data_IF_720670887200
#
_entry.id   IF_720670887200
#
_cell.length_a   1.000
_cell.length_b   1.000
_cell.length_c   1.000
_cell.angle_alpha   90.00
_cell.angle_beta   90.00
_cell.angle_gamma   90.00
#
_symmetry.space_group_name_H-M   'P 1'
#
loop_
_entity.id
_entity.type
_entity.pdbx_description
1 polymer ?
#
# COMPACT_ATOMS: atom_id res chain seq x y z
N UNK A 1 -5.11 -0.51 -18.01
CA UNK A 1 -5.38 -0.29 -16.41
C UNK A 1 -4.58 -1.22 -16.22
N UNK A 2 -3.54 -1.42 -14.92
CA UNK A 2 -3.13 -2.53 -14.46
C UNK A 2 -3.87 -3.53 -13.40
N UNK A 3 -4.15 -4.28 -13.55
CA UNK A 3 -4.57 -5.27 -12.83
C UNK A 3 -3.91 -6.59 -11.87
N UNK A 4 -4.06 -6.65 -11.36
CA UNK A 4 -3.67 -8.01 -10.47
C UNK A 4 -4.27 -8.88 -9.65
N UNK A 5 -4.30 -10.42 -10.10
CA UNK A 5 -5.44 -11.29 -9.45
C UNK A 5 -4.60 -12.38 -9.15
N UNK A 6 -4.82 -12.73 -8.01
CA UNK A 6 -5.09 -13.80 -7.06
C UNK A 6 -5.60 -14.99 -8.33
N UNK A 7 -4.66 -16.16 -8.33
CA UNK A 7 -5.98 -17.26 -9.05
C UNK A 7 -5.85 -18.34 -8.42
N UNK A 8 -6.74 -19.40 -8.37
CA UNK A 8 -7.22 -20.75 -7.32
C UNK A 8 -8.01 -21.57 -9.17
N UNK A 9 -7.88 -22.86 -9.11
CA UNK A 9 -9.07 -23.71 -9.70
C UNK A 9 -10.21 -23.16 -9.99
N UNK A 10 -10.59 -22.52 -9.32
CA UNK A 10 -12.29 -22.04 -9.33
C UNK A 10 -11.96 -20.92 -9.54
N UNK A 11 -11.20 -20.26 -10.03
CA UNK A 11 -11.08 -18.60 -10.33
C UNK A 11 -11.02 -18.77 -11.94
N UNK A 12 -12.49 -17.54 -12.48
CA UNK A 12 -12.64 -17.48 -13.89
C UNK A 12 -11.51 -17.39 -14.66
N UNK A 13 -10.20 -16.61 -13.98
CA UNK A 13 -9.19 -16.75 -14.47
C UNK A 13 -8.10 -17.85 -14.50
N UNK A 14 -8.51 -18.86 -14.03
CA UNK A 14 -7.97 -20.15 -14.35
C UNK A 14 -6.88 -20.59 -15.37
N UNK A 15 -8.03 -20.40 -16.24
CA UNK A 15 -7.48 -21.12 -18.06
C UNK A 15 -6.47 -20.41 -18.16
N UNK A 16 -6.81 -18.45 -17.98
CA UNK A 16 -5.74 -18.06 -18.86
C UNK A 16 -4.43 -17.77 -18.46
N UNK A 17 -4.32 -18.52 -16.86
CA UNK A 17 -3.68 -18.48 -16.08
C UNK A 17 -2.79 -19.47 -16.36
N UNK A 18 -3.55 -20.40 -16.68
CA UNK A 18 -2.89 -22.05 -17.84
C UNK A 18 -1.90 -21.90 -18.82
N UNK A 19 -2.72 -21.16 -19.40
CA UNK A 19 -2.35 -20.32 -20.76
C UNK A 19 -1.13 -19.55 -20.78
N UNK A 20 -0.59 -18.90 -19.62
CA UNK A 20 -0.09 -17.97 -19.79
C UNK A 20 1.42 -18.93 -19.32
N UNK A 21 1.24 -19.81 -18.54
CA UNK A 21 1.94 -21.14 -17.57
C UNK A 21 2.70 -21.75 -18.82
N UNK A 22 1.45 -22.60 -20.06
CA UNK A 22 2.08 -23.02 -20.71
C UNK A 22 3.08 -22.49 -21.90
N UNK A 23 2.40 -21.15 -22.40
CA UNK A 23 3.87 -20.29 -22.94
C UNK A 23 4.92 -20.17 -22.12
N UNK A 24 5.34 -19.73 -21.11
CA UNK A 24 6.19 -19.54 -20.08
C UNK A 24 6.69 -20.90 -20.31
N UNK A 25 6.55 -22.27 -19.96
CA UNK A 25 7.52 -23.21 -20.63
C UNK A 25 7.60 -23.78 -21.71
N UNK A 26 7.31 -23.47 -22.88
CA UNK A 26 7.41 -23.58 -24.20
C UNK A 26 8.83 -22.47 -24.76
N UNK A 27 9.05 -21.48 -24.13
CA UNK A 27 9.96 -20.05 -24.39
C UNK A 27 10.69 -20.46 -23.65
N UNK A 28 11.23 -21.16 -22.96
CA UNK A 28 12.30 -21.14 -21.69
C UNK A 28 12.14 -22.32 -21.65
N UNK A 29 12.33 -23.51 -21.11
CA UNK A 29 12.08 -24.97 -21.18
C UNK A 29 11.45 -25.47 -22.31
N UNK A 30 11.07 -25.93 -23.25
CA UNK A 30 10.77 -26.44 -24.22
C UNK A 30 10.73 -28.18 -24.39
N UNK A 31 12.00 -28.35 -23.47
CA UNK A 31 12.32 -29.67 -23.53
C UNK A 31 11.29 -30.03 -22.28
N UNK A 32 10.41 -29.58 -21.32
CA UNK A 32 9.82 -29.88 -20.05
C UNK A 32 8.38 -30.48 -20.68
N UNK A 33 8.20 -30.40 -22.00
CA UNK A 33 7.11 -30.85 -22.03
C UNK A 33 6.73 -31.60 -23.69
N UNK A 34 8.02 -31.72 -24.25
CA UNK A 34 8.37 -32.13 -25.57
C UNK A 34 7.59 -31.37 -26.47
N UNK A 35 7.01 -32.37 -27.24
CA UNK A 35 5.67 -32.14 -28.45
C UNK A 35 4.22 -32.47 -27.83
N UNK A 36 4.05 -31.86 -26.99
CA UNK A 36 2.74 -31.87 -26.06
C UNK A 36 1.98 -30.88 -27.23
N UNK A 37 0.86 -30.98 -26.99
CA UNK A 37 -0.13 -30.18 -27.91
C UNK A 37 -0.34 -28.68 -26.38
N UNK A 38 -0.72 -27.40 -26.83
CA UNK A 38 -1.30 -26.91 -25.99
C UNK A 38 -2.01 -27.33 -24.84
N UNK A 39 -3.05 -28.31 -25.67
CA UNK A 39 -4.45 -28.40 -24.65
C UNK A 39 -3.99 -29.65 -23.78
N UNK A 40 -2.74 -30.57 -24.15
CA UNK A 40 -2.10 -31.37 -23.29
C UNK A 40 -1.71 -30.91 -21.88
N UNK A 41 -0.69 -29.93 -22.27
CA UNK A 41 -0.30 -28.92 -21.57
C UNK A 41 -0.95 -28.35 -20.16
N UNK A 42 -1.82 -28.08 -21.08
CA UNK A 42 -3.04 -27.64 -20.09
C UNK A 42 -3.36 -28.06 -19.12
N UNK A 43 -4.10 -29.35 -19.55
CA UNK A 43 -4.54 -30.53 -18.71
C UNK A 43 -3.69 -31.11 -17.53
N UNK A 44 -2.00 -31.17 -18.25
CA UNK A 44 -0.72 -31.65 -16.97
C UNK A 44 -0.60 -30.54 -16.33
N UNK A 45 -0.68 -29.55 -16.59
CA UNK A 45 -0.63 -28.39 -15.70
C UNK A 45 -1.31 -27.84 -14.63
N UNK A 46 -2.56 -27.99 -14.81
CA UNK A 46 -3.71 -28.29 -14.23
C UNK A 46 -3.98 -29.02 -13.07
N UNK A 47 -3.41 -30.49 -13.55
CA UNK A 47 -3.41 -31.71 -12.40
C UNK A 47 -2.76 -31.25 -11.48
N UNK A 48 -0.94 -30.48 -12.07
CA UNK A 48 0.15 -30.70 -11.24
C UNK A 48 -0.24 -29.24 -9.95
N UNK A 49 -0.76 -28.15 -10.68
CA UNK A 49 -0.89 -26.55 -9.93
C UNK A 49 -2.15 -27.57 -8.75
N UNK A 50 -3.01 -28.12 -9.56
CA UNK A 50 -4.27 -28.15 -8.17
C UNK A 50 -3.86 -29.31 -7.27
N UNK A 51 -3.02 -30.33 -7.22
CA UNK A 51 -2.13 -30.79 -6.15
C UNK A 51 -1.40 -29.69 -5.23
N UNK A 52 -0.42 -29.15 -5.70
CA UNK A 52 0.64 -28.27 -5.26
C UNK A 52 -0.17 -27.27 -4.68
N UNK A 53 -1.66 -26.90 -5.13
CA UNK A 53 -2.60 -25.57 -4.19
C UNK A 53 -3.10 -26.59 -3.04
N UNK A 54 -3.42 -27.93 -2.98
CA UNK A 54 -4.06 -28.33 -1.89
C UNK A 54 -3.74 -28.68 -1.26
N UNK A 55 -1.69 -29.08 -1.20
CA UNK A 55 -0.51 -29.69 -0.37
C UNK A 55 -1.02 -27.75 0.92
N UNK A 56 -1.31 -26.85 0.45
CA UNK A 56 -1.01 -25.61 0.69
C UNK A 56 0.20 -24.25 0.65
N UNK A 57 -0.22 -23.36 1.44
CA UNK A 57 1.10 -22.54 0.99
C UNK A 57 1.45 -22.26 -0.05
N UNK A 58 0.55 -22.32 -1.35
CA UNK A 58 0.74 -21.78 -2.79
C UNK A 58 -0.16 -20.54 -3.66
N UNK A 59 1.47 -19.76 -3.37
CA UNK A 59 0.43 -18.54 -4.39
C UNK A 59 0.53 -18.67 -5.79
N UNK A 60 -0.50 -18.11 -6.63
CA UNK A 60 -0.60 -17.63 -8.12
C UNK A 60 -1.27 -16.51 -8.74
N UNK A 61 -0.53 -15.78 -8.97
CA UNK A 61 -0.87 -14.20 -9.89
C UNK A 61 -0.76 -14.35 -10.97
N UNK A 62 -1.55 -13.86 -11.42
CA UNK A 62 -2.00 -12.82 -13.01
C UNK A 62 -1.93 -11.46 -12.82
N UNK A 63 -1.30 -11.16 -14.11
CA UNK A 63 -1.03 -10.01 -14.01
C UNK A 63 -1.58 -9.40 -15.37
N UNK A 64 -2.82 -8.58 -15.64
CA UNK A 64 -3.45 -8.43 -16.70
C UNK A 64 -2.96 -6.69 -16.99
N UNK A 65 -2.41 -6.15 -18.48
CA UNK A 65 -2.29 -4.56 -18.95
C UNK A 65 -3.36 -4.29 -19.89
N UNK A 66 -4.59 -3.68 -18.91
CA UNK A 66 -5.81 -3.65 -20.28
C UNK A 66 -6.70 -4.43 -20.73
N UNK A 67 -6.64 -5.41 -19.69
CA UNK A 67 -7.28 -6.61 -20.05
C UNK A 67 -6.43 -7.75 -20.94
N UNK A 68 -5.61 -7.54 -21.01
CA UNK A 68 -4.50 -8.23 -21.55
C UNK A 68 -3.54 -9.08 -20.78
N UNK A 69 -2.99 -10.22 -21.04
CA UNK A 69 -2.30 -11.53 -20.27
C UNK A 69 -0.99 -10.19 -20.22
N UNK A 70 -0.39 -10.33 -19.16
CA UNK A 70 0.72 -9.24 -19.01
C UNK A 70 1.97 -10.23 -18.32
N UNK A 71 1.24 -10.90 -17.25
CA UNK A 71 2.31 -11.61 -16.68
C UNK A 71 2.06 -12.84 -15.74
N UNK A 72 2.52 -13.79 -15.15
CA UNK A 72 2.36 -14.55 -13.81
C UNK A 72 3.41 -14.89 -13.18
N UNK A 73 2.77 -15.25 -11.86
CA UNK A 73 3.73 -15.56 -10.56
C UNK A 73 3.41 -17.19 -9.98
N UNK A 74 4.46 -18.00 -9.59
CA UNK A 74 3.48 -19.08 -8.84
C UNK A 74 5.32 -18.90 -8.05
N UNK A 75 4.41 -19.21 -6.51
CA UNK A 75 5.37 -19.09 -5.38
C UNK A 75 4.74 -20.14 -4.64
N UNK A 76 5.46 -20.30 -3.27
CA UNK A 76 5.17 -21.02 -2.29
C UNK A 76 6.09 -20.25 -1.05
N UNK A 77 5.61 -21.37 0.06
CA UNK A 77 6.16 -20.78 1.14
C UNK A 77 6.80 -22.20 2.22
N UNK A 78 8.21 -22.12 2.42
CA UNK A 78 8.94 -22.92 3.12
C UNK A 78 8.72 -22.63 4.68
N UNK A 79 8.73 -23.26 5.66
CA UNK A 79 8.67 -23.02 6.91
C UNK A 79 9.60 -24.07 7.62
N UNK A 80 10.78 -23.44 8.52
CA UNK A 80 11.97 -24.31 8.70
C UNK A 80 11.58 -23.54 10.01
N UNK A 81 11.88 -24.82 11.23
CA UNK A 81 11.50 -25.04 12.50
C UNK A 81 12.86 -24.65 13.41
N UNK A 82 13.12 -23.47 13.85
CA UNK A 82 14.37 -23.45 14.56
C UNK A 82 14.28 -22.63 16.40
N UNK A 83 14.02 -23.87 16.78
CA UNK A 83 14.01 -24.08 18.04
C UNK A 83 12.18 -23.42 18.79
N UNK A 84 12.24 -22.67 19.11
CA UNK A 84 10.78 -21.75 19.50
C UNK A 84 10.61 -20.74 18.51
N UNK A 85 11.44 -20.71 17.46
CA UNK A 85 11.23 -19.62 16.34
C UNK A 85 11.05 -20.37 14.81
N UNK A 86 9.85 -20.06 14.42
CA UNK A 86 9.74 -20.76 12.81
C UNK A 86 10.20 -19.47 11.63
N UNK A 87 10.85 -19.95 10.93
CA UNK A 87 11.51 -19.08 9.72
C UNK A 87 10.61 -19.42 8.62
N UNK A 88 9.83 -18.89 7.93
CA UNK A 88 8.81 -18.44 6.92
C UNK A 88 9.54 -18.19 5.76
N UNK A 89 10.13 -18.42 4.59
CA UNK A 89 10.69 -18.37 3.36
C UNK A 89 9.53 -18.00 2.21
N UNK A 90 9.38 -17.19 1.43
CA UNK A 90 8.73 -17.11 0.42
C UNK A 90 9.76 -17.55 -1.23
N UNK A 91 9.50 -18.55 -1.61
CA UNK A 91 10.19 -19.09 -2.74
C UNK A 91 9.39 -18.89 -3.55
N UNK A 92 9.82 -18.26 -5.08
CA UNK A 92 9.10 -17.91 -6.12
C UNK A 92 9.38 -19.24 -7.50
N UNK A 93 9.09 -19.83 -7.42
CA UNK A 93 9.24 -20.87 -8.46
C UNK A 93 9.24 -20.59 -10.19
N UNK A 94 8.03 -19.88 -10.81
CA UNK A 94 7.64 -18.99 -11.75
C UNK A 94 7.80 -17.59 -11.86
N UNK A 95 8.27 -17.14 -12.47
CA UNK A 95 8.21 -15.17 -12.63
C UNK A 95 8.24 -15.13 -13.82
N UNK A 96 7.02 -14.58 -14.48
CA UNK A 96 7.18 -14.65 -15.74
C UNK A 96 6.57 -12.71 -16.51
N UNK A 97 6.90 -11.75 -17.36
CA UNK A 97 6.44 -11.04 -17.92
C UNK A 97 6.47 -11.19 -19.33
N UNK A 98 5.41 -10.73 -20.23
CA UNK A 98 4.90 -11.49 -21.50
C UNK A 98 6.63 -9.96 -22.42
N UNK A 99 7.28 -10.07 -23.23
CA UNK A 99 8.47 -9.68 -23.96
C UNK A 99 7.79 -7.96 -24.34
N UNK A 100 6.80 -8.36 -25.09
CA UNK A 100 5.45 -7.18 -25.20
C UNK A 100 5.75 -6.13 -23.84
N UNK A 101 5.65 -6.61 -22.81
CA UNK A 101 5.23 -5.46 -21.47
C UNK A 101 6.64 -5.48 -20.75
N UNK A 102 8.11 -6.14 -20.95
CA UNK A 102 9.36 -5.95 -20.37
C UNK A 102 9.59 -4.84 -20.48
N UNK A 103 10.33 -4.53 -19.48
CA UNK A 103 11.02 -2.68 -19.47
C UNK A 103 9.93 -1.89 -19.06
N UNK A 104 8.81 -2.09 -19.11
CA UNK A 104 7.47 -1.23 -18.36
C UNK A 104 7.28 -1.42 -16.88
N UNK A 105 8.36 -1.63 -16.05
CA UNK A 105 8.64 -1.95 -14.95
C UNK A 105 7.09 -2.75 -14.19
N UNK A 106 6.38 -3.35 -15.18
CA UNK A 106 5.45 -4.50 -15.06
C UNK A 106 6.06 -5.29 -13.90
N UNK A 107 7.10 -6.14 -14.11
CA UNK A 107 8.26 -7.21 -13.07
C UNK A 107 8.17 -6.45 -11.48
N UNK A 108 8.19 -5.32 -11.48
CA UNK A 108 8.40 -4.63 -9.95
C UNK A 108 6.63 -4.61 -9.66
N UNK A 109 6.02 -4.32 -10.35
CA UNK A 109 4.75 -4.67 -9.14
C UNK A 109 4.51 -5.79 -9.42
N UNK A 110 4.39 -6.89 -10.04
CA UNK A 110 4.49 -8.23 -9.72
C UNK A 110 5.14 -8.60 -8.29
N UNK A 111 6.71 -8.62 -8.55
CA UNK A 111 7.11 -8.24 -7.36
C UNK A 111 6.45 -8.09 -5.95
N UNK A 112 6.21 -6.73 -5.81
CA UNK A 112 5.75 -6.37 -4.61
C UNK A 112 4.60 -6.95 -4.12
N UNK A 113 3.76 -7.95 -5.12
CA UNK A 113 2.24 -8.29 -4.94
C UNK A 113 2.71 -9.65 -4.27
N UNK A 114 3.84 -10.51 -4.62
CA UNK A 114 3.84 -11.81 -4.21
C UNK A 114 4.85 -11.43 -2.79
N UNK A 115 5.63 -10.28 -2.61
CA UNK A 115 5.97 -10.19 -1.53
C UNK A 115 5.18 -9.97 -0.46
N UNK A 116 3.90 -9.10 -0.60
CA UNK A 116 2.84 -8.70 0.37
C UNK A 116 1.66 -9.34 0.46
N UNK A 117 1.74 -10.74 -0.19
CA UNK A 117 0.92 -12.06 -0.22
C UNK A 117 1.86 -12.55 0.84
N UNK A 118 3.61 -12.91 0.72
CA UNK A 118 4.59 -14.09 1.88
C UNK A 118 4.36 -12.76 3.39
N UNK A 119 4.41 -11.59 3.18
CA UNK A 119 3.98 -11.19 4.60
C UNK A 119 2.89 -11.29 5.22
N UNK A 120 1.82 -11.20 4.71
CA UNK A 120 0.34 -11.74 5.15
C UNK A 120 0.28 -13.20 5.48
N UNK A 121 1.50 -13.66 5.13
CA UNK A 121 1.48 -15.49 5.42
C UNK A 121 2.45 -15.94 6.69
N UNK A 122 3.22 -14.94 6.63
CA UNK A 122 4.24 -14.65 8.31
C UNK A 122 5.91 -15.02 7.14
N UNK A 123 5.86 -15.07 5.75
CA UNK A 123 7.11 -14.80 5.20
C UNK A 123 7.85 -13.74 5.78
N UNK A 124 9.37 -13.80 6.03
CA UNK A 124 10.23 -12.77 6.37
C UNK A 124 11.77 -13.06 5.57
N UNK A 125 11.39 -13.83 4.51
CA UNK A 125 12.82 -13.88 3.82
C UNK A 125 11.81 -14.49 2.34
N UNK A 126 12.63 -14.30 1.38
CA UNK A 126 12.38 -14.38 0.30
C UNK A 126 13.83 -15.26 -0.52
N UNK A 127 13.12 -16.39 -1.54
CA UNK A 127 14.47 -16.80 -2.00
C UNK A 127 14.18 -17.40 -3.30
N UNK A 128 15.14 -17.84 -4.35
CA UNK A 128 14.70 -17.79 -5.90
C UNK A 128 15.75 -18.25 -6.55
N UNK A 129 15.71 -19.13 -7.61
CA UNK A 129 16.58 -19.29 -8.50
C UNK A 129 16.66 -19.45 -10.32
N UNK A 130 17.64 -18.89 -10.66
CA UNK A 130 17.61 -19.13 -12.32
C UNK A 130 19.37 -19.42 -12.44
N UNK A 131 18.80 -19.13 -14.29
CA UNK A 131 19.88 -20.36 -14.86
C UNK A 131 21.16 -18.81 -14.82
N UNK A 132 22.24 -19.19 -14.83
CA UNK A 132 23.31 -18.42 -14.62
C UNK A 132 23.41 -17.24 -16.79
N UNK A 133 23.94 -16.49 -16.32
CA UNK A 133 23.46 -15.56 -17.90
C UNK A 133 22.59 -15.25 -18.14
N UNK A 134 21.45 -15.01 -17.77
CA UNK A 134 19.83 -15.05 -18.34
C UNK A 134 19.73 -13.50 -17.47
N UNK A 135 19.69 -12.44 -18.65
CA UNK A 135 19.28 -10.91 -18.37
C UNK A 135 18.05 -10.57 -17.25
N UNK A 136 17.61 -11.47 -16.88
CA UNK A 136 16.30 -11.59 -15.49
C UNK A 136 17.67 -11.70 -14.14
N UNK A 137 18.76 -11.87 -14.32
CA UNK A 137 19.42 -11.53 -13.14
C UNK A 137 20.17 -10.08 -12.88
N UNK A 138 19.84 -9.41 -13.59
CA UNK A 138 19.72 -7.83 -13.12
C UNK A 138 18.80 -7.32 -12.41
N UNK A 139 17.53 -8.28 -12.93
CA UNK A 139 16.63 -7.59 -12.12
C UNK A 139 16.32 -7.56 -10.31
N UNK A 140 16.47 -9.40 -10.22
CA UNK A 140 16.98 -9.40 -9.13
C UNK A 140 17.84 -9.05 -8.43
N UNK A 141 19.09 -8.58 -9.00
CA UNK A 141 20.21 -7.94 -8.44
C UNK A 141 19.74 -6.54 -7.82
N UNK A 142 18.92 -5.77 -8.81
CA UNK A 142 17.93 -4.84 -8.39
C UNK A 142 17.36 -4.32 -7.42
N UNK A 143 16.66 -5.70 -6.91
CA UNK A 143 16.10 -5.46 -5.34
C UNK A 143 16.68 -5.77 -4.15
N UNK A 144 18.30 -5.75 -4.01
CA UNK A 144 19.43 -6.21 -3.21
C UNK A 144 19.05 -7.25 -2.41
N UNK A 145 18.62 -8.28 -3.76
CA UNK A 145 19.13 -9.84 -2.94
C UNK A 145 20.52 -10.12 -2.96
N UNK A 146 20.99 -10.72 -1.95
CA UNK A 146 22.55 -11.37 -2.28
C UNK A 146 22.35 -12.75 -3.32
N UNK A 147 23.60 -12.88 -3.81
CA UNK A 147 23.18 -13.76 -5.08
C UNK A 147 24.32 -14.95 -4.57
N UNK A 148 24.18 -15.68 -4.71
CA UNK A 148 25.35 -16.97 -5.13
C UNK A 148 25.35 -17.94 -5.87
N UNK A 149 26.27 -18.44 -6.66
CA UNK A 149 26.37 -19.59 -7.95
C UNK A 149 26.33 -20.50 -7.72
N UNK A 150 25.85 -21.79 -7.88
CA UNK A 150 25.35 -23.29 -7.38
C UNK A 150 25.43 -23.66 -9.32
N UNK A 151 26.46 -24.24 -9.43
CA UNK A 151 26.56 -25.26 -10.77
C UNK A 151 25.85 -24.26 -11.98
N UNK A 152 25.00 -24.50 -12.68
CA UNK A 152 24.45 -23.30 -13.77
C UNK A 152 23.33 -22.66 -13.11
N UNK A 153 23.03 -22.98 -11.74
CA UNK A 153 21.87 -22.03 -11.44
C UNK A 153 23.04 -21.04 -10.33
N UNK A 154 21.67 -19.42 -10.71
CA UNK A 154 22.43 -18.56 -9.37
C UNK A 154 21.09 -18.84 -8.42
N UNK A 155 21.25 -18.49 -7.09
CA UNK A 155 20.36 -18.62 -6.06
C UNK A 155 20.04 -17.05 -5.02
N UNK A 156 19.30 -16.49 -5.26
CA UNK A 156 19.00 -15.38 -4.71
C UNK A 156 17.98 -15.50 -3.21
N UNK A 157 18.50 -14.57 -2.42
CA UNK A 157 17.98 -14.83 -0.72
C UNK A 157 18.25 -13.54 -0.42
N UNK A 158 17.21 -13.14 0.18
CA UNK A 158 17.32 -12.03 1.38
C UNK A 158 15.52 -11.86 1.95
N UNK A 159 16.08 -10.84 3.01
CA UNK A 159 15.00 -10.40 3.47
C UNK A 159 13.49 -9.65 3.18
N UNK A 160 12.38 -10.15 3.35
CA UNK A 160 11.36 -9.42 2.97
C UNK A 160 11.19 -8.00 3.42
N UNK A 161 11.70 -6.92 3.06
CA UNK A 161 11.04 -5.91 3.20
C UNK A 161 9.78 -5.34 4.13
N UNK A 162 9.79 -4.71 4.96
CA UNK A 162 8.21 -4.52 5.53
C UNK A 162 7.64 -3.36 5.06
N UNK A 163 6.07 -3.68 4.74
CA UNK A 163 4.70 -2.87 4.01
C UNK A 163 5.20 -1.35 5.01
N UNK A 164 5.93 -0.40 3.81
CA UNK A 164 5.50 1.05 4.40
C UNK A 164 4.23 1.72 4.30
N UNK A 165 3.55 2.34 5.09
CA UNK A 165 2.65 3.30 4.47
C UNK A 165 2.86 4.81 5.45
N UNK A 166 3.18 5.87 4.32
CA UNK A 166 3.71 7.03 4.21
C UNK A 166 2.36 7.94 4.11
N UNK A 167 1.88 8.56 5.55
CA UNK A 167 0.94 9.50 5.87
C UNK A 167 1.11 10.98 5.56
N UNK A 168 0.65 11.70 4.46
CA UNK A 168 1.13 12.82 4.05
C UNK A 168 -0.08 13.67 4.71
N UNK A 169 0.36 14.87 5.37
CA UNK A 169 -0.78 16.36 5.25
C UNK A 169 -0.81 17.02 4.14
N UNK A 170 -2.23 17.16 3.83
CA UNK A 170 -2.65 18.53 2.88
C UNK A 170 -1.66 19.33 2.74
N UNK A 171 -1.86 20.27 1.57
CA UNK A 171 -0.56 21.38 1.40
C UNK A 171 -1.81 22.40 2.50
N UNK A 172 -0.47 23.71 2.68
CA UNK A 172 -1.37 24.78 2.85
C UNK A 172 -2.43 25.22 2.35
N UNK A 173 -3.19 25.59 3.39
CA UNK A 173 -4.69 26.29 2.60
C UNK A 173 -4.71 27.53 2.56
N UNK A 174 -5.99 28.36 1.92
CA UNK A 174 -5.78 29.90 1.36
C UNK A 174 -6.26 30.31 2.82
N UNK A 175 -5.42 31.51 3.44
CA UNK A 175 -5.97 32.12 4.86
C UNK A 175 -7.68 32.46 4.78
N UNK A 176 -8.28 31.98 6.11
CA UNK A 176 -9.37 32.00 6.33
C UNK A 176 -10.01 33.23 7.13
N UNK A 177 -9.29 34.55 7.14
CA UNK A 177 -9.39 35.62 8.43
C UNK A 177 -10.18 35.99 8.15
N UNK A 178 -11.15 36.40 6.72
CA UNK A 178 -12.10 37.13 6.52
C UNK A 178 -13.51 36.28 6.74
N UNK A 179 -13.60 35.06 7.50
CA UNK A 179 -14.33 34.31 7.52
C UNK A 179 -15.56 34.80 9.16
N UNK A 180 -16.44 34.96 9.48
CA UNK A 180 -16.81 35.04 10.92
C UNK A 180 -17.42 34.07 11.14
N UNK A 181 -17.61 33.01 10.26
CA UNK A 181 -18.57 31.80 10.57
C UNK A 181 -16.98 30.19 10.35
N UNK A 182 -17.57 29.35 11.16
CA UNK A 182 -16.83 28.21 11.05
C UNK A 182 -17.13 28.02 9.77
N UNK A 183 -15.80 27.25 8.93
CA UNK A 183 -16.86 27.33 7.11
C UNK A 183 -16.58 26.08 7.14
N UNK A 184 -17.34 25.70 5.87
CA UNK A 184 -17.51 23.86 5.12
C UNK A 184 -16.74 23.84 4.97
N UNK A 185 -16.33 22.63 4.87
CA UNK A 185 -15.00 21.94 3.86
C UNK A 185 -14.78 22.62 2.13
N UNK A 186 -15.86 23.09 1.30
CA UNK A 186 -15.75 23.13 0.06
C UNK A 186 -15.38 24.75 0.05
N UNK A 187 -15.21 25.46 1.01
CA UNK A 187 -14.33 26.54 0.85
C UNK A 187 -12.96 26.28 1.59
N UNK A 188 -12.71 26.08 1.90
CA UNK A 188 -11.05 25.41 2.18
C UNK A 188 -10.23 24.79 1.34
N UNK A 189 -10.12 25.75 0.17
CA UNK A 189 -8.99 25.34 -0.95
C UNK A 189 -7.13 25.57 -0.63
N UNK A 190 -6.77 24.49 -1.35
CA UNK A 190 -5.17 24.55 -1.07
C UNK A 190 -4.74 26.08 -1.72
N UNK A 191 -3.51 26.58 -1.06
CA UNK A 191 -3.19 27.83 -1.61
C UNK A 191 -2.37 27.28 -3.35
N UNK A 192 -1.78 28.26 -4.04
CA UNK A 192 -1.13 27.62 -5.40
C UNK A 192 0.25 27.21 -5.57
N UNK A 193 0.86 27.82 -4.45
CA UNK A 193 2.27 27.16 -3.74
C UNK A 193 2.17 26.24 -3.55
N UNK A 194 1.29 25.98 -2.57
CA UNK A 194 1.40 24.05 -2.08
C UNK A 194 0.77 23.06 -3.40
N UNK A 195 0.01 23.49 -3.91
CA UNK A 195 -0.28 22.88 -5.06
C UNK A 195 0.75 22.43 -5.95
N UNK A 196 1.93 23.66 -6.17
CA UNK A 196 3.19 23.36 -7.09
C UNK A 196 4.37 22.42 -6.55
N UNK A 197 4.19 22.98 -4.93
CA UNK A 197 4.80 21.76 -4.25
C UNK A 197 4.64 20.18 -3.95
N UNK A 198 3.35 20.09 -3.83
CA UNK A 198 2.84 18.96 -4.04
C UNK A 198 2.80 18.06 -5.20
N UNK A 199 2.76 18.74 -6.61
CA UNK A 199 3.45 18.26 -7.94
C UNK A 199 4.56 17.76 -7.87
N UNK A 200 5.90 19.08 -7.20
CA UNK A 200 7.19 18.30 -7.07
C UNK A 200 7.33 17.06 -6.00
N UNK A 201 6.92 16.97 -4.73
CA UNK A 201 6.96 15.80 -3.95
C UNK A 201 5.98 14.89 -5.08
N UNK A 202 4.89 14.67 -5.99
CA UNK A 202 4.41 13.34 -6.27
C UNK A 202 5.72 13.27 -7.42
N UNK A 203 6.05 13.75 -8.62
CA UNK A 203 7.03 13.77 -9.14
C UNK A 203 8.71 13.26 -8.40
N UNK A 204 8.91 13.09 -7.60
CA UNK A 204 9.82 12.50 -6.76
C UNK A 204 9.63 11.22 -6.34
N UNK A 205 8.40 11.19 -5.52
CA UNK A 205 7.95 9.63 -4.86
C UNK A 205 7.49 8.32 -5.92
N UNK A 206 6.16 9.35 -7.04
CA UNK A 206 5.51 8.66 -7.73
C UNK A 206 6.63 8.55 -9.14
N UNK A 207 7.23 8.71 -9.34
CA UNK A 207 8.13 9.07 -10.49
C UNK A 207 8.71 7.31 -10.82
N UNK A 208 9.08 6.62 -9.63
CA UNK A 208 9.51 5.17 -9.40
C UNK A 208 8.55 4.38 -9.52
N UNK A 209 7.18 4.38 -9.43
CA UNK A 209 5.92 3.36 -8.92
C UNK A 209 4.58 4.29 -9.35
N UNK A 210 4.01 4.41 -11.34
CA UNK A 210 3.61 5.16 -11.76
C UNK A 210 1.91 4.64 -11.81
N UNK A 211 1.37 3.44 -10.80
CA UNK A 211 0.60 2.33 -10.54
C UNK A 211 -0.20 2.79 -9.03
N UNK A 212 0.76 3.43 -8.48
CA UNK A 212 0.08 3.25 -7.11
C UNK A 212 -0.98 4.26 -6.71
N UNK A 213 -1.99 3.47 -6.02
CA UNK A 213 -3.40 4.32 -5.26
C UNK A 213 -2.77 4.80 -4.00
N UNK A 214 -3.58 6.20 -4.20
CA UNK A 214 -3.00 7.71 -3.38
C UNK A 214 -4.58 7.05 -2.53
N UNK A 215 -4.60 6.59 -1.25
CA UNK A 215 -5.95 7.00 -0.45
C UNK A 215 -6.01 8.56 0.12
N UNK A 216 -6.70 9.00 -0.06
CA UNK A 216 -7.21 10.48 0.72
C UNK A 216 -8.90 10.82 0.91
N UNK A 217 -8.53 11.38 1.53
CA UNK A 217 -10.17 12.13 2.57
C UNK A 217 -10.83 13.04 1.54
N UNK A 218 -11.91 12.71 0.74
CA UNK A 218 -12.87 13.21 0.45
C UNK A 218 -12.72 14.99 0.41
N UNK A 219 -12.44 15.36 1.58
CA UNK A 219 -12.18 17.01 2.28
C UNK A 219 -11.39 17.23 1.25
N UNK A 220 -11.92 18.73 0.67
CA UNK A 220 -11.14 19.52 -1.01
C UNK A 220 -9.69 19.26 -0.70
N UNK A 221 -8.96 20.25 0.19
CA UNK A 221 -7.83 20.40 0.75
C UNK A 221 -6.81 19.04 0.53
N UNK A 222 -7.48 17.80 0.54
CA UNK A 222 -6.89 16.68 1.54
C UNK A 222 -6.77 16.28 -0.46
N UNK A 223 -8.00 16.35 -0.89
CA UNK A 223 -8.49 15.84 -2.25
C UNK A 223 -7.23 16.55 -3.54
N UNK A 224 -7.74 17.64 -3.53
CA UNK A 224 -6.47 18.66 -4.23
C UNK A 224 -4.88 18.39 -4.46
N UNK A 225 -4.97 18.12 -2.91
CA UNK A 225 -3.41 17.46 -2.29
C UNK A 225 -3.20 16.35 -2.94
N UNK A 226 -3.45 15.36 -3.55
CA UNK A 226 -3.67 13.78 -3.61
C UNK A 226 -3.50 14.35 -5.33
N UNK A 227 -4.51 15.37 -6.13
CA UNK A 227 -4.70 15.62 -7.36
C UNK A 227 -3.45 16.13 -7.71
N UNK A 228 -2.50 16.96 -6.81
CA UNK A 228 -1.68 16.87 -7.49
C UNK A 228 -0.41 16.85 -7.47
N UNK A 229 -0.44 15.68 -6.14
CA UNK A 229 0.93 14.73 -6.83
C UNK A 229 0.78 13.79 -7.78
N UNK A 230 -0.36 13.39 -8.03
CA UNK A 230 -0.57 12.32 -8.97
C UNK A 230 -0.74 13.18 -10.21
N UNK A 231 -0.73 14.06 -10.61
CA UNK A 231 -0.53 14.84 -11.78
C UNK A 231 0.27 14.89 -12.91
N UNK A 232 1.37 14.26 -12.61
CA UNK A 232 2.75 13.60 -13.26
C UNK A 232 2.20 11.99 -14.19
N UNK A 233 1.86 11.61 -13.72
CA UNK A 233 1.25 10.02 -13.46
C UNK A 233 -0.23 9.42 -13.68
N UNK A 234 -0.61 9.71 -14.78
CA UNK A 234 -1.63 9.67 -15.40
C UNK A 234 -2.24 8.17 -14.87
N UNK A 235 -1.60 6.82 -14.64
CA UNK A 235 -1.95 5.19 -14.09
C UNK A 235 -2.00 6.02 -12.70
N UNK A 236 -1.77 6.57 -11.68
CA UNK A 236 -1.97 6.38 -10.46
C UNK A 236 -3.27 6.77 -10.26
N UNK A 237 -4.23 5.75 -9.38
CA UNK A 237 -5.24 5.84 -8.99
C UNK A 237 -5.44 6.85 -7.89
N UNK A 238 -6.47 7.71 -7.87
CA UNK A 238 -6.80 7.93 -6.38
C UNK A 238 -8.08 7.58 -5.77
N UNK A 239 -8.16 7.15 -4.37
CA UNK A 239 -9.11 6.51 -3.83
C UNK A 239 -9.52 7.23 -2.81
N UNK A 240 -10.57 7.75 -2.79
CA UNK A 240 -11.20 8.96 -1.46
C UNK A 240 -12.20 7.61 -0.21
N UNK A 241 -12.13 8.32 0.66
CA UNK A 241 -12.62 7.54 1.63
C UNK A 241 -12.87 8.38 3.20
N UNK A 242 -13.79 7.98 3.53
CA UNK A 242 -14.81 9.05 4.89
C UNK A 242 -13.77 8.78 6.30
N UNK A 243 -12.92 7.29 5.99
CA UNK A 243 -12.02 7.03 6.66
C UNK A 243 -10.77 7.74 7.10
N UNK A 244 -10.88 8.38 6.05
CA UNK A 244 -9.36 9.55 6.24
C UNK A 244 -10.12 11.19 6.47
N UNK A 245 -11.43 11.06 7.10
CA UNK A 245 -11.49 13.17 6.91
C UNK A 245 -11.06 12.75 8.42
N UNK A 246 -10.90 14.43 8.82
CA UNK A 246 -9.95 15.23 9.61
C UNK A 246 -10.82 15.13 11.05
N UNK A 247 -10.14 14.69 11.77
CA UNK A 247 -10.96 14.82 13.44
C UNK A 247 -11.48 15.98 14.33
N UNK A 248 -12.57 16.77 13.74
CA UNK A 248 -13.10 17.92 13.88
C UNK A 248 -14.90 17.94 14.52
N UNK A 249 -14.72 18.49 14.96
CA UNK A 249 -16.47 18.62 15.47
C UNK A 249 -17.30 19.25 14.47
N UNK A 250 -18.35 18.50 13.97
CA UNK A 250 -18.96 19.11 12.98
C UNK A 250 -20.31 19.89 13.30
N UNK A 251 -20.30 20.03 15.04
CA UNK A 251 -21.19 20.85 15.04
C UNK A 251 -20.73 22.53 14.94
N UNK A 252 -19.73 22.34 15.08
CA UNK A 252 -18.90 23.93 14.81
C UNK A 252 -19.15 24.20 13.07
N UNK A 253 -19.52 23.61 11.88
CA UNK A 253 -19.31 24.18 11.05
C UNK A 253 -20.46 25.26 10.79
N UNK A 254 -20.58 26.08 10.06
CA UNK A 254 -21.65 26.67 10.25
C UNK A 254 -22.23 28.04 11.43
N UNK A 255 -21.46 27.95 12.61
CA UNK A 255 -21.38 28.40 13.84
C UNK A 255 -20.51 29.62 13.18
N UNK A 256 -21.19 30.94 13.71
CA UNK A 256 -20.43 32.20 14.35
C UNK A 256 -19.51 31.75 14.56
N UNK A 257 -17.83 32.01 14.15
CA UNK A 257 -16.56 32.15 15.57
C UNK A 257 -16.89 32.66 17.23
N UNK A 258 -17.44 34.18 17.16
CA UNK A 258 -18.05 34.64 18.48
C UNK A 258 -18.66 34.01 19.47
N UNK A 259 -19.70 33.15 18.84
CA UNK A 259 -20.81 32.53 19.73
C UNK A 259 -20.10 30.93 20.08
N UNK A 260 -19.02 30.54 19.28
CA UNK A 260 -18.57 29.03 19.99
C UNK A 260 -17.98 29.08 21.20
N UNK A 261 -17.31 30.40 21.74
CA UNK A 261 -16.75 30.70 23.38
C UNK A 261 -17.70 30.23 24.35
N UNK A 262 -19.04 31.22 24.10
CA UNK A 262 -20.19 30.93 24.88
C UNK A 262 -21.04 29.59 25.06
N UNK A 263 -21.00 29.29 24.16
CA UNK A 263 -21.79 27.24 23.62
C UNK A 263 -20.95 26.80 24.50
N UNK A 264 -19.57 26.67 24.26
CA UNK A 264 -18.57 25.57 24.67
C UNK A 264 -17.84 25.45 25.73
N UNK A 265 -17.86 27.21 26.12
CA UNK A 265 -16.46 27.12 27.02
C UNK A 265 -15.37 27.63 26.28
N UNK A 266 -14.69 28.86 26.90
CA UNK A 266 -13.39 29.55 26.54
C UNK A 266 -12.43 28.59 26.36
N UNK A 267 -12.42 27.69 27.26
CA UNK A 267 -11.03 26.26 26.64
C UNK A 267 -11.69 25.69 25.81
N UNK A 268 -12.81 25.47 24.76
CA UNK A 268 -13.22 25.00 23.81
C UNK A 268 -12.07 24.00 23.07
N UNK A 269 -11.05 25.09 22.39
CA UNK A 269 -9.92 24.96 21.93
C UNK A 269 -9.07 24.07 22.30
N UNK A 270 -8.73 24.57 23.82
CA UNK A 270 -8.06 23.74 24.71
C UNK A 270 -8.17 22.37 24.37
N UNK A 271 -9.62 21.75 24.74
CA UNK A 271 -10.41 20.34 24.74
C UNK A 271 -10.08 20.12 23.78
N UNK A 272 -10.68 19.98 22.34
CA UNK A 272 -10.39 20.29 20.69
C UNK A 272 -9.40 19.22 20.87
N UNK A 273 -8.07 20.63 20.98
CA UNK A 273 -6.39 20.09 20.82
C UNK A 273 -5.93 19.33 21.63
N UNK A 274 -5.33 19.44 22.74
CA UNK A 274 -5.15 18.92 23.78
C UNK A 274 -5.87 18.05 24.86
N UNK A 275 -7.12 17.70 24.88
CA UNK A 275 -7.48 16.99 25.76
C UNK A 275 -9.12 16.24 25.02
N UNK A 276 -8.88 16.06 23.43
CA UNK A 276 -9.47 15.68 22.88
C UNK A 276 -10.67 14.36 23.60
N UNK A 277 -9.96 13.47 24.61
CA UNK A 277 -11.23 12.61 25.59
C UNK A 277 -12.47 13.50 26.10
N UNK A 278 -11.50 14.74 26.83
CA UNK A 278 -12.96 15.76 27.36
C UNK A 278 -13.41 16.60 26.40
N UNK A 279 -13.81 16.40 25.41
CA UNK A 279 -14.58 17.11 23.94
C UNK A 279 -16.18 17.41 24.74
N UNK A 280 -16.42 18.38 24.80
CA UNK A 280 -17.66 19.13 24.68
C UNK A 280 -18.54 19.07 23.31
N UNK A 281 -18.29 18.40 22.54
CA UNK A 281 -18.69 18.16 21.42
C UNK A 281 -19.27 16.95 21.02
N UNK A 282 -20.66 16.45 22.05
CA UNK A 282 -21.40 15.26 22.09
C UNK A 282 -22.40 14.65 20.81
N UNK A 283 -22.32 15.39 20.26
CA UNK A 283 -23.17 15.38 18.44
C UNK A 283 -22.10 15.32 17.80
N UNK A 284 -20.78 15.28 17.34
CA UNK A 284 -19.86 15.03 16.90
C UNK A 284 -19.37 13.60 16.87
N UNK A 285 -18.01 13.16 16.39
CA UNK A 285 -17.14 12.10 16.44
C UNK A 285 -16.14 11.97 17.38
N UNK A 286 -16.44 10.91 18.50
CA UNK A 286 -15.69 10.66 19.25
C UNK A 286 -14.06 10.45 19.16
N UNK A 287 -13.12 10.50 19.61
CA UNK A 287 -11.71 10.40 19.64
C UNK A 287 -11.47 9.24 19.74
N UNK A 288 -12.00 8.19 19.96
CA UNK A 288 -11.98 6.99 20.35
C UNK A 288 -12.70 6.31 19.28
N UNK A 289 -13.73 6.77 18.63
CA UNK A 289 -14.39 6.30 17.31
C UNK A 289 -13.23 6.74 16.02
N UNK A 290 -13.11 7.75 16.17
CA UNK A 290 -11.89 8.27 15.03
C UNK A 290 -10.39 7.43 14.97
N UNK A 291 -9.74 6.98 16.56
CA UNK A 291 -9.24 5.76 16.20
C UNK A 291 -9.07 4.68 15.66
N UNK A 292 -10.25 4.10 16.30
CA UNK A 292 -10.94 2.99 15.76
C UNK A 292 -11.39 3.21 13.97
N UNK A 293 -11.31 3.59 13.39
CA UNK A 293 -11.57 4.17 12.00
C UNK A 293 -10.60 3.85 11.85
N UNK A 294 -9.82 4.63 11.68
CA UNK A 294 -8.71 5.17 11.10
C UNK A 294 -7.78 3.84 11.15
N UNK A 295 -7.39 3.21 12.52
CA UNK A 295 -6.94 2.08 12.62
C UNK A 295 -7.28 0.63 11.79
N UNK A 296 -8.49 0.41 11.93
CA UNK A 296 -9.08 -0.26 11.17
C UNK A 296 -8.68 -0.08 9.40
N UNK A 297 -9.21 1.40 8.58
CA UNK A 297 -8.93 1.56 7.82
C UNK A 297 -7.61 1.45 7.09
N UNK A 298 -6.30 1.51 7.96
CA UNK A 298 -5.21 1.62 7.33
C UNK A 298 -4.52 -0.63 7.72
N UNK A 299 -5.36 -0.89 8.78
CA UNK A 299 -5.19 -2.71 8.64
C UNK A 299 -5.92 -3.43 7.44
N UNK A 300 -6.68 -2.61 6.99
CA UNK A 300 -7.30 -3.11 5.62
C UNK A 300 -6.60 -2.79 4.74
N UNK A 301 -6.26 -1.71 4.23
CA UNK A 301 -5.42 -1.34 3.34
C UNK A 301 -4.14 -2.02 3.13
N UNK A 302 -3.59 -2.01 4.43
CA UNK A 302 -2.46 -2.77 4.58
C UNK A 302 -2.52 -4.10 4.32
N UNK A 303 -3.67 -5.13 4.22
CA UNK A 303 -3.56 -6.50 4.05
C UNK A 303 -3.94 -6.63 2.45
N UNK A 304 -4.35 -5.63 1.70
CA UNK A 304 -4.59 -6.05 0.08
C UNK A 304 -3.37 -6.10 -0.42
N UNK A 305 -3.95 -6.68 -1.14
CA UNK A 305 -2.26 -7.51 -2.24
C UNK A 305 -2.25 -5.99 -3.14
N UNK A 306 -0.93 -5.64 -3.23
CA UNK A 306 -0.68 -4.52 -3.64
C UNK A 306 0.85 -4.41 -4.55
N UNK A 307 0.72 -3.82 -5.75
CA UNK A 307 2.00 -3.94 -6.53
C UNK A 307 3.09 -2.93 -6.30
N UNK A 308 3.15 -2.43 -4.94
CA UNK A 308 3.79 -0.96 -3.83
C UNK A 308 4.23 -1.71 -2.92
N UNK A 309 5.58 -1.47 -2.87
CA UNK A 309 5.82 -1.75 -1.27
C UNK A 309 5.87 -0.61 -0.45
N UNK A 310 4.75 0.39 -0.48
CA UNK A 310 4.59 1.81 0.31
C UNK A 310 2.71 1.87 -0.43
N UNK A 311 2.26 1.94 0.73
CA UNK A 311 1.06 2.34 0.31
C UNK A 311 0.82 3.88 1.09
N UNK A 312 0.31 4.93 0.20
CA UNK A 312 -0.04 6.53 0.07
C UNK A 312 -0.86 6.53 0.74
N UNK A 313 -1.29 7.41 1.73
CA UNK A 313 -2.30 8.55 2.25
C UNK A 313 -2.08 10.06 2.22
N UNK A 314 -3.65 10.22 1.78
CA UNK A 314 -3.22 12.24 2.04
C UNK A 314 -4.67 12.33 2.67
N UNK A 315 -4.02 12.99 4.15
CA UNK A 315 -4.79 13.24 4.88
C UNK A 315 -4.86 14.46 5.81
N UNK A 316 -5.06 15.05 7.32
CA UNK A 316 -4.63 15.88 8.30
C UNK A 316 -4.05 15.71 9.71
N UNK A 317 -3.96 16.68 10.08
CA UNK A 317 -3.06 16.75 11.50
C UNK A 317 -3.67 15.88 12.24
N UNK A 318 -5.10 16.12 12.86
CA UNK A 318 -5.56 15.74 14.28
C UNK A 318 -5.54 14.07 14.03
N UNK A 319 -6.65 13.70 13.12
CA UNK A 319 -6.34 12.50 12.34
C UNK A 319 -5.07 11.58 12.58
N UNK A 320 -4.03 11.77 12.26
CA UNK A 320 -2.77 11.54 11.88
C UNK A 320 -2.25 11.36 13.62
N UNK A 321 -2.44 12.48 14.03
CA UNK A 321 -2.20 12.70 15.74
C UNK A 321 -2.70 11.54 16.51
N UNK A 322 -4.23 11.40 16.37
CA UNK A 322 -4.56 10.56 17.31
C UNK A 322 -4.06 8.91 16.72
N UNK A 323 -4.02 8.66 15.44
CA UNK A 323 -3.30 7.49 15.17
C UNK A 323 -2.06 6.80 15.24
N UNK A 324 -1.60 8.13 15.46
CA UNK A 324 -0.02 7.96 16.03
C UNK A 324 -0.14 7.82 17.60
N UNK A 325 -0.84 8.40 18.17
CA UNK A 325 -1.32 8.12 19.76
C UNK A 325 -1.96 7.11 20.17
N UNK A 326 -2.86 6.65 19.38
CA UNK A 326 -3.13 5.49 19.44
C UNK A 326 -2.04 3.98 19.45
N UNK A 327 -1.03 4.42 18.84
CA UNK A 327 -0.05 2.92 18.38
C UNK A 327 0.97 3.33 19.44
N UNK A 328 1.66 4.48 19.80
CA UNK A 328 2.46 5.09 20.85
C UNK A 328 2.31 4.90 22.40
N UNK A 329 0.85 5.03 22.50
CA UNK A 329 0.25 5.41 23.92
C UNK A 329 -1.18 4.87 23.99
N UNK A 330 -1.51 4.38 25.24
CA UNK A 330 -3.26 4.28 25.48
C UNK A 330 -4.00 5.26 25.57
N UNK A 331 -3.36 6.58 25.61
CA UNK A 331 -3.96 8.03 26.46
C UNK A 331 -3.55 8.75 24.81
N UNK A 332 -5.44 9.01 24.54
CA UNK A 332 -5.45 9.94 23.30
C UNK A 332 -5.43 11.43 23.68
N UNK A 333 -5.32 11.66 24.44
CA UNK A 333 -4.91 13.04 24.80
C UNK A 333 -3.48 13.81 24.52
N UNK A 334 -2.88 12.57 24.55
CA UNK A 334 -1.60 13.15 24.31
C UNK A 334 -1.11 13.65 22.42
N UNK A 335 -2.26 13.18 21.31
CA UNK A 335 -2.38 13.62 20.24
C UNK A 335 -2.52 15.10 20.22
N UNK A 336 -2.77 15.72 20.96
CA UNK A 336 -2.24 17.21 21.03
C UNK A 336 -0.80 17.62 21.02
N UNK A 337 0.20 16.98 21.17
CA UNK A 337 1.08 16.80 21.74
C UNK A 337 2.06 16.97 20.64
N UNK A 338 1.86 16.51 18.94
CA UNK A 338 2.52 16.40 18.17
C UNK A 338 1.91 17.32 17.05
N UNK A 339 2.79 17.50 15.92
CA UNK A 339 2.85 18.52 14.97
C UNK A 339 3.09 18.30 13.62
N UNK A 340 2.54 18.17 12.45
CA UNK A 340 2.51 17.43 11.16
C UNK A 340 2.86 18.38 10.39
N UNK A 341 3.28 19.33 9.83
CA UNK A 341 3.66 20.21 8.91
C UNK A 341 2.94 20.19 7.48
N UNK A 342 2.26 20.77 6.98
CA UNK A 342 1.54 20.67 5.48
C UNK A 342 3.11 20.36 4.38
N UNK A 343 2.40 19.14 3.77
CA UNK A 343 2.85 18.67 3.08
C UNK A 343 4.32 17.65 3.58
N UNK A 344 4.58 17.38 4.84
CA UNK A 344 5.11 16.47 5.36
C UNK A 344 4.34 15.13 5.84
N UNK A 345 5.44 14.22 5.63
CA UNK A 345 5.12 12.93 5.86
C UNK A 345 5.36 11.98 7.57
N UNK A 346 4.13 11.49 7.84
CA UNK A 346 4.91 10.34 8.74
C UNK A 346 5.43 8.77 8.13
N UNK A 347 5.93 7.70 8.14
CA UNK A 347 6.26 6.68 7.43
C UNK A 347 5.87 5.23 8.75
N UNK A 348 5.36 4.75 8.66
CA UNK A 348 4.78 3.65 10.22
C UNK A 348 5.03 2.09 8.97
N UNK A 349 5.70 1.30 9.23
CA UNK A 349 6.00 0.13 9.09
C UNK A 349 5.03 -0.79 9.37
N UNK A 350 4.01 -1.61 8.69
CA UNK A 350 2.78 -2.50 8.90
C UNK A 350 3.72 -3.98 8.79
N UNK A 351 2.80 -5.08 9.91
CA UNK A 351 3.28 -6.53 9.61
C UNK A 351 1.79 -7.09 9.18
N UNK A 352 1.42 -7.37 7.86
CA UNK A 352 0.14 -7.92 7.60
C UNK A 352 -0.12 -9.33 8.25
N UNK A 353 1.08 -10.23 8.85
CA UNK A 353 1.00 -10.96 9.76
C UNK A 353 0.40 -11.14 11.17
N UNK A 354 1.24 -9.95 11.85
CA UNK A 354 0.91 -9.78 12.83
C UNK A 354 -0.03 -8.74 13.26
N UNK A 355 -0.55 -7.95 12.53
CA UNK A 355 -1.24 -6.25 12.54
C UNK A 355 -0.61 -5.50 13.43
N UNK A 356 0.47 -5.14 13.81
CA UNK A 356 1.53 -4.75 14.45
C UNK A 356 2.16 -3.56 13.56
N UNK A 357 2.65 -2.31 14.14
CA UNK A 357 2.66 -1.03 13.94
C UNK A 357 3.84 -0.89 14.33
N UNK A 358 4.37 -0.65 13.20
CA UNK A 358 6.15 0.65 14.12
C UNK A 358 6.46 1.70 13.43
N UNK A 359 6.39 3.12 14.21
CA UNK A 359 6.62 4.29 13.59
C UNK A 359 8.27 4.21 13.04
N UNK A 360 8.12 4.44 11.94
CA UNK A 360 9.41 4.46 11.34
C UNK A 360 10.11 6.37 11.67
N UNK A 361 8.84 6.88 10.68
CA UNK A 361 9.29 8.98 11.01
C UNK A 361 8.42 9.06 11.21
N UNK A 362 8.65 10.40 11.94
CA UNK A 362 7.48 11.26 11.84
C UNK A 362 7.63 12.97 11.90
N UNK A 363 6.39 13.37 10.64
CA UNK A 363 6.92 14.62 10.18
C UNK A 363 7.87 15.40 9.33
N UNK A 364 8.51 14.71 8.63
CA UNK A 364 9.77 14.36 7.55
C UNK A 364 9.29 15.60 6.96
N UNK A 365 10.07 16.55 5.80
CA UNK A 365 10.16 16.99 4.66
C UNK A 365 10.22 15.58 3.72
N UNK A 366 9.67 15.90 2.57
CA UNK A 366 9.22 14.99 1.18
C UNK A 366 10.35 14.94 0.09
#
# INVERSE_FOLDING_TARGET
>A
MLELKQVTPQSPLWNSFLHLYGEYFQRYWPDVFGDLSEEAMAKENHTALEQRILQGDRGLFLLLNAGQLAGLANVYLEREEFGQEEKVTLNIAEFYIRDEYQRQKLGHGLWHAMLQWGRRHGATQVHLETDVGKSANFFWQSHGLSSHQVDERVHYHGPIPPLKILWLRHGQIIPLDHLDYCPEDNLIALDATSIKQAKEIGIRILGKLPWQTIYTSPQRRAFETAKALSSANKSCLIQETEALCEFFPEELIGMKLADIPHRYGEDYAHRLLYTPLDSPFKNSEQVTDAANRIHRFIMQMGDELSMSSMRMIVSHQNLHNIFLAHLMTRDLNLSGRWHLNHLHGSTFLYCPYTKQFDVENVNIPL
#
